data_IF_446961121082
#
_entry.id   IF_446961121082
#
_cell.length_a   1.000
_cell.length_b   1.000
_cell.length_c   1.000
_cell.angle_alpha   90.00
_cell.angle_beta   90.00
_cell.angle_gamma   90.00
#
_symmetry.space_group_name_H-M   'P 1'
#
loop_
_entity.id
_entity.type
_entity.pdbx_description
1 polymer ?
#
# COMPACT_ATOMS: atom_id res chain seq x y z
N UNK A 1 4.22 26.30 36.92
CA UNK A 1 3.79 25.30 35.90
C UNK A 1 3.43 25.60 35.20
N UNK A 2 3.57 25.27 33.81
CA UNK A 2 2.71 25.83 32.46
C UNK A 2 1.89 24.30 32.18
N UNK A 3 0.87 24.83 32.19
CA UNK A 3 -0.35 23.69 32.06
C UNK A 3 0.47 23.20 30.33
N UNK A 4 0.54 22.23 30.02
CA UNK A 4 0.34 22.14 28.84
C UNK A 4 -0.48 21.16 28.12
N UNK A 5 -1.72 22.21 27.66
CA UNK A 5 -2.59 22.06 26.29
C UNK A 5 -2.59 20.89 25.65
N UNK A 6 -2.40 19.21 26.48
CA UNK A 6 -2.47 18.37 25.40
C UNK A 6 -3.19 18.94 24.31
N UNK A 7 -3.06 19.21 23.25
CA UNK A 7 -4.44 18.89 21.94
C UNK A 7 -4.60 17.24 22.38
N UNK A 8 -5.75 16.90 22.72
CA UNK A 8 -6.35 15.58 22.48
C UNK A 8 -6.25 15.28 21.22
N UNK A 9 -5.36 14.93 20.12
CA UNK A 9 -5.51 14.17 19.05
C UNK A 9 -6.13 12.85 19.31
N UNK A 10 -7.48 13.08 19.07
CA UNK A 10 -8.25 12.05 18.50
C UNK A 10 -8.33 11.37 17.67
N UNK A 11 -7.29 10.46 17.43
CA UNK A 11 -6.74 9.60 16.55
C UNK A 11 -7.92 9.05 17.19
N UNK A 12 -8.94 8.88 16.24
CA UNK A 12 -9.84 8.01 15.60
C UNK A 12 -9.07 7.47 14.36
N UNK A 13 -8.63 6.56 14.60
CA UNK A 13 -8.06 5.34 13.36
C UNK A 13 -9.86 5.14 13.46
N UNK A 14 -10.13 5.61 12.68
CA UNK A 14 -11.84 5.69 12.24
C UNK A 14 -11.54 4.26 11.22
N UNK A 15 -11.71 3.42 11.73
CA UNK A 15 -12.42 1.66 10.83
C UNK A 15 -13.17 2.46 10.09
N UNK A 16 -14.38 3.21 10.58
CA UNK A 16 -15.48 3.85 9.70
C UNK A 16 -15.26 4.80 8.42
N UNK A 17 -13.70 5.36 8.57
CA UNK A 17 -13.11 5.74 7.22
C UNK A 17 -12.86 5.35 6.18
N UNK A 18 -13.21 4.45 5.80
CA UNK A 18 -12.75 3.04 5.20
C UNK A 18 -14.25 2.25 4.82
N UNK A 19 -14.93 2.25 5.48
CA UNK A 19 -16.24 1.54 4.83
C UNK A 19 -16.38 2.18 3.54
N UNK A 20 -15.54 3.12 2.59
CA UNK A 20 -15.99 3.51 1.47
C UNK A 20 -14.77 3.00 0.62
N UNK A 21 -13.73 2.19 0.66
CA UNK A 21 -12.93 2.03 0.53
C UNK A 21 -13.53 1.14 -0.91
N UNK A 22 -14.01 1.78 -2.15
CA UNK A 22 -13.92 0.87 -3.14
C UNK A 22 -13.08 -0.37 -4.06
N UNK A 23 -13.85 -0.98 -3.99
CA UNK A 23 -13.40 -2.29 -4.12
C UNK A 23 -12.63 -2.44 -5.46
N UNK A 24 -11.18 -2.79 -5.68
CA UNK A 24 -10.41 -2.71 -7.12
C UNK A 24 -11.14 -3.20 -7.91
N UNK A 25 -11.04 -2.27 -9.41
CA UNK A 25 -11.74 -2.70 -10.36
C UNK A 25 -11.61 -3.90 -10.88
N UNK A 26 -12.69 -5.08 -11.57
CA UNK A 26 -13.01 -6.52 -11.43
C UNK A 26 -11.40 -6.75 -12.86
N UNK A 27 -11.36 -5.97 -13.10
CA UNK A 27 -9.58 -5.96 -14.45
C UNK A 27 -8.86 -6.05 -13.67
N UNK A 28 -8.54 -5.65 -12.18
CA UNK A 28 -7.21 -5.97 -11.40
C UNK A 28 -7.51 -7.16 -10.48
N UNK A 29 -8.77 -7.53 -9.70
CA UNK A 29 -8.89 -8.49 -9.03
C UNK A 29 -9.29 -9.56 -9.52
N UNK A 30 -9.42 -9.87 -10.64
CA UNK A 30 -9.96 -11.45 -10.96
C UNK A 30 -8.37 -11.44 -12.26
N UNK A 31 -7.76 -10.86 -12.29
CA UNK A 31 -6.33 -10.65 -13.24
C UNK A 31 -5.90 -11.77 -12.77
N UNK A 32 -5.00 -12.99 -13.88
CA UNK A 32 -4.51 -14.02 -13.38
C UNK A 32 -3.33 -13.98 -12.93
N UNK A 33 -2.97 -14.38 -12.05
CA UNK A 33 -1.79 -14.13 -11.36
C UNK A 33 -0.05 -13.90 -12.46
N UNK A 34 0.03 -14.79 -13.15
CA UNK A 34 1.13 -14.97 -14.22
C UNK A 34 0.98 -13.79 -15.08
N UNK A 35 -0.75 -13.18 -15.37
CA UNK A 35 -0.20 -11.54 -16.01
C UNK A 35 -0.07 -10.69 -15.45
N UNK A 36 -0.59 -10.67 -13.78
CA UNK A 36 0.01 -9.75 -12.90
C UNK A 36 1.15 -9.62 -12.98
N UNK A 37 1.57 -10.62 -12.78
CA UNK A 37 3.79 -10.68 -12.93
C UNK A 37 4.20 -10.17 -14.03
N UNK A 38 4.08 -10.24 -15.52
CA UNK A 38 4.45 -9.69 -16.28
C UNK A 38 3.84 -8.39 -16.70
N UNK A 39 2.57 -8.00 -16.12
CA UNK A 39 2.53 -6.32 -16.16
C UNK A 39 3.01 -5.07 -14.80
N UNK A 40 3.72 -5.65 -13.87
CA UNK A 40 4.69 -5.26 -12.92
C UNK A 40 6.06 -5.13 -13.22
N UNK A 41 6.63 -6.40 -14.00
CA UNK A 41 8.09 -6.29 -14.66
C UNK A 41 7.85 -5.28 -15.46
N UNK A 42 6.72 -5.19 -16.50
CA UNK A 42 7.12 -4.48 -17.71
C UNK A 42 6.81 -3.08 -17.02
N UNK A 43 6.28 -2.72 -15.88
CA UNK A 43 5.85 -1.26 -16.02
C UNK A 43 7.13 -0.99 -14.61
N UNK A 44 8.05 -1.65 -14.19
CA UNK A 44 9.62 -1.33 -13.24
C UNK A 44 10.60 -1.05 -14.24
N UNK A 45 10.57 -2.51 -15.34
CA UNK A 45 11.30 -1.80 -16.65
C UNK A 45 11.47 -0.18 -17.13
N UNK A 46 9.80 0.19 -17.02
CA UNK A 46 9.95 1.15 -18.05
C UNK A 46 10.01 2.66 -16.55
N UNK A 47 10.12 2.08 -15.41
CA UNK A 47 10.59 3.22 -14.43
C UNK A 47 11.66 2.96 -14.23
N UNK A 48 12.35 1.90 -14.06
CA UNK A 48 13.86 1.30 -14.33
C UNK A 48 14.47 2.16 -12.58
N UNK A 49 15.52 2.84 -12.95
CA UNK A 49 15.87 3.84 -10.67
C UNK A 49 15.39 5.01 -10.76
N UNK A 50 14.29 5.58 -11.21
CA UNK A 50 13.92 6.42 -11.22
C UNK A 50 12.38 6.13 -10.08
N UNK A 51 12.34 5.16 -9.64
CA UNK A 51 11.41 5.28 -8.37
C UNK A 51 11.69 4.28 -7.64
N UNK A 52 11.16 4.06 -6.00
CA UNK A 52 11.66 3.19 -5.09
C UNK A 52 10.03 2.74 -5.10
N UNK A 53 10.30 1.46 -4.74
CA UNK A 53 8.60 0.68 -4.44
C UNK A 53 9.06 0.10 -3.10
N UNK A 54 8.09 0.77 -2.38
CA UNK A 54 7.86 0.69 -0.68
C UNK A 54 6.28 -0.45 -0.71
N UNK A 55 6.86 -1.62 -0.17
CA UNK A 55 6.03 -2.22 0.41
C UNK A 55 5.57 -2.83 1.56
N UNK A 56 4.31 -2.91 2.03
CA UNK A 56 3.57 -3.03 3.43
C UNK A 56 3.43 -4.55 3.57
N UNK A 57 3.85 -4.94 5.22
CA UNK A 57 3.68 -6.48 5.54
C UNK A 57 2.33 -6.94 5.55
N UNK A 58 1.32 -6.21 4.90
CA UNK A 58 -0.11 -7.06 4.79
C UNK A 58 -0.41 -7.08 3.37
N UNK A 59 0.09 -6.77 2.03
CA UNK A 59 0.20 -7.16 0.77
C UNK A 59 0.41 -8.51 0.32
N UNK A 60 -0.34 -8.81 -0.32
CA UNK A 60 -0.12 -10.26 -1.18
C UNK A 60 1.49 -10.36 -1.26
N UNK A 61 1.63 -11.75 -1.00
CA UNK A 61 2.96 -12.45 -1.47
C UNK A 61 3.33 -11.86 -2.58
N UNK A 62 2.46 -12.01 -3.96
CA UNK A 62 2.83 -11.81 -5.11
C UNK A 62 2.86 -10.43 -5.50
N UNK A 63 3.02 -9.16 -4.71
CA UNK A 63 3.02 -7.56 -4.37
C UNK A 63 4.26 -7.56 -3.90
N UNK A 64 4.32 -8.07 -2.40
CA UNK A 64 5.66 -8.16 -1.91
C UNK A 64 6.66 -8.34 -2.69
N UNK A 65 6.67 -9.44 -3.45
CA UNK A 65 7.77 -10.05 -4.80
C UNK A 65 8.43 -8.78 -5.33
N UNK A 66 7.62 -7.88 -5.45
CA UNK A 66 8.28 -6.33 -6.51
C UNK A 66 8.58 -5.24 -5.62
N UNK A 67 8.68 -5.58 -4.45
CA UNK A 67 8.96 -4.42 -3.27
C UNK A 67 10.35 -4.50 -3.21
N UNK A 68 11.38 -3.05 -3.35
CA UNK A 68 12.79 -3.08 -2.78
C UNK A 68 12.87 -3.03 -1.35
N UNK A 69 11.85 -2.35 -0.59
CA UNK A 69 11.57 -2.31 0.95
C UNK A 69 10.46 -3.09 1.64
N UNK A 70 10.61 -3.58 2.57
CA UNK A 70 8.92 -3.84 2.74
C UNK A 70 9.13 -3.77 4.86
N UNK A 71 8.34 -2.56 5.26
CA UNK A 71 7.70 -2.43 6.68
C UNK A 71 6.35 -2.58 6.99
N UNK A 72 6.37 -2.01 8.39
CA UNK A 72 4.86 -1.39 8.66
C UNK A 72 5.37 0.03 9.17
N UNK A 73 4.05 0.79 9.65
CA UNK A 73 3.95 2.15 9.68
C UNK A 73 4.35 2.55 11.46
N UNK A 74 5.28 1.58 12.00
CA UNK A 74 5.75 2.22 12.90
C UNK A 74 7.23 2.96 13.20
#
# INVERSE_FOLDING_TARGET
MPELETTDLETDLSLFKYDNLEQLPPRYRELPKNERTERIERALDALDDDVLVLGHNYQREEIVEHADFIGDSY
#
